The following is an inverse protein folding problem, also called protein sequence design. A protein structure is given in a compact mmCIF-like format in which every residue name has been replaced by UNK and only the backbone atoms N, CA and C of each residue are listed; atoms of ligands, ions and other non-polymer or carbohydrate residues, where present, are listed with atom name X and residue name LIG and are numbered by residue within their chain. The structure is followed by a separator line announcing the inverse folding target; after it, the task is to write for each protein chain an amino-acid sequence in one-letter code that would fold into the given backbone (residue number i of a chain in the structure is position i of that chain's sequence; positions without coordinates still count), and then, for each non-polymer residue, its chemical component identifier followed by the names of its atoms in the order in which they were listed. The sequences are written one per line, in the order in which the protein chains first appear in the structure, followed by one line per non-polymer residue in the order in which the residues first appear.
data_IF_341109920742
#
_entry.id   IF_341109920742
#
_cell.length_a   1.000
_cell.length_b   1.000
_cell.length_c   1.000
_cell.angle_alpha   90.00
_cell.angle_beta   90.00
_cell.angle_gamma   90.00
#
_symmetry.space_group_name_H-M   'P 1'
#
loop_
_entity.id
_entity.type
_entity.pdbx_description
1 polymer ?
#
# COMPACT_ATOMS: atom_id res chain seq x y z
N UNK A 1 -25.72 5.03 -10.55
CA UNK A 1 -24.75 5.73 -10.05
C UNK A 1 -23.46 4.78 -9.91
N UNK A 2 -22.41 4.52 -11.08
CA UNK A 2 -21.14 4.01 -10.78
C UNK A 2 -20.23 3.66 -10.28
N UNK A 3 -18.83 2.70 -9.67
CA UNK A 3 -18.05 2.88 -8.51
C UNK A 3 -17.25 3.96 -8.66
N UNK A 4 -16.57 4.70 -7.69
CA UNK A 4 -15.78 6.03 -7.60
C UNK A 4 -15.09 5.86 -7.05
N UNK A 5 -15.00 4.99 -6.53
CA UNK A 5 -13.21 4.55 -5.53
C UNK A 5 -13.48 2.74 -5.74
N UNK A 6 -11.71 2.85 -6.31
CA UNK A 6 -10.83 1.79 -5.95
C UNK A 6 -10.00 1.18 -5.56
N UNK A 7 -9.88 0.33 -5.35
CA UNK A 7 -8.37 -0.33 -4.75
C UNK A 7 -7.19 -0.91 -5.67
N UNK A 8 -6.26 -0.30 -5.86
CA UNK A 8 -5.02 -1.11 -6.53
C UNK A 8 -4.52 -2.16 -5.92
N UNK A 9 -5.52 -3.59 -5.78
CA UNK A 9 -4.78 -5.04 -4.57
C UNK A 9 -3.37 -5.13 -5.36
N UNK A 10 -3.10 -6.21 -4.63
CA UNK A 10 -1.94 -6.97 -4.53
C UNK A 10 -0.88 -6.46 -4.08
N UNK A 11 -0.91 -5.66 -3.34
CA UNK A 11 0.88 -5.30 -2.84
C UNK A 11 0.85 -5.68 -1.57
N UNK A 12 2.22 -5.61 -0.83
CA UNK A 12 2.43 -5.97 0.09
C UNK A 12 3.36 -5.28 0.72
N UNK A 13 4.01 -4.97 2.17
CA UNK A 13 5.42 -5.12 2.70
C UNK A 13 5.99 -6.15 2.88
N UNK A 14 7.49 -6.24 2.21
CA UNK A 14 8.19 -7.17 2.39
C UNK A 14 8.95 -6.96 3.55
N UNK A 15 10.40 -8.08 3.98
CA UNK A 15 11.12 -8.51 5.16
C UNK A 15 11.68 -7.02 5.09
N UNK A 16 12.41 -6.63 3.86
CA UNK A 16 12.98 -5.73 3.63
C UNK A 16 12.56 -4.03 3.69
N UNK A 17 11.65 -4.14 4.26
CA UNK A 17 10.35 -2.63 4.57
C UNK A 17 10.33 -2.14 3.07
N UNK A 18 10.26 -2.65 2.05
CA UNK A 18 9.75 -2.43 0.14
C UNK A 18 8.15 -2.54 0.00
N UNK A 19 7.89 -2.14 -0.52
CA UNK A 19 6.41 -2.29 -1.13
C UNK A 19 7.01 -3.12 -2.38
N UNK A 20 6.53 -4.46 -2.51
CA UNK A 20 6.50 -5.26 -3.63
C UNK A 20 4.82 -5.86 -3.83
N UNK A 21 4.36 -5.82 -5.11
CA UNK A 21 3.53 -6.21 -6.08
C UNK A 21 3.40 -7.87 -5.78
N UNK A 22 2.47 -7.98 -5.37
CA UNK A 22 2.41 -10.08 -4.80
C UNK A 22 1.65 -10.24 -6.28
N UNK A 23 2.32 -11.10 -7.64
CA UNK A 23 1.90 -11.81 -8.40
C UNK A 23 0.57 -13.00 -8.02
N UNK A 24 -0.74 -12.32 -8.22
CA UNK A 24 -1.30 -13.42 -7.49
C UNK A 24 -1.78 -14.34 -8.51
N UNK A 25 -1.70 -15.80 -8.39
CA UNK A 25 -2.07 -16.71 -9.41
C UNK A 25 -3.15 -16.85 -10.21
N UNK A 26 -4.17 -15.40 -9.52
CA UNK A 26 -5.39 -14.94 -10.43
C UNK A 26 -5.33 -14.48 -11.02
N UNK A 27 -4.56 -12.89 -10.96
CA UNK A 27 -4.89 -11.57 -11.95
C UNK A 27 -3.47 -11.52 -12.34
N UNK A 28 -3.01 -11.11 -13.53
CA UNK A 28 -2.13 -10.51 -13.85
C UNK A 28 -1.44 -9.46 -13.08
N UNK A 29 -0.36 -8.96 -13.30
CA UNK A 29 -0.17 -7.49 -12.88
C UNK A 29 -0.62 -6.18 -13.05
N UNK A 30 -1.15 -5.62 -12.47
CA UNK A 30 -1.53 -4.16 -13.17
C UNK A 30 -0.51 -3.57 -14.62
N UNK A 31 -0.71 -3.14 -15.14
CA UNK A 31 -0.03 -2.56 -16.48
C UNK A 31 0.08 -0.90 -16.31
N UNK A 32 0.83 -0.70 -15.98
CA UNK A 32 0.74 0.87 -15.92
C UNK A 32 0.33 1.95 -16.44
N UNK A 33 0.04 1.51 -17.99
CA UNK A 33 -0.71 2.44 -18.76
C UNK A 33 -2.31 2.41 -18.50
N UNK A 34 -2.36 1.05 -18.69
CA UNK A 34 -4.12 0.55 -18.07
C UNK A 34 -4.05 1.19 -16.68
N UNK A 35 -3.10 1.33 -15.93
CA UNK A 35 -3.55 2.35 -14.45
C UNK A 35 -3.48 3.76 -14.51
N UNK A 36 -3.18 3.91 -15.27
CA UNK A 36 -2.88 5.94 -15.70
C UNK A 36 -3.77 5.61 -16.44
N UNK A 37 -4.93 5.25 -17.63
CA UNK A 37 -6.31 5.59 -17.98
C UNK A 37 -7.49 5.28 -17.19
N UNK A 38 -7.20 4.41 -16.02
CA UNK A 38 -8.17 3.87 -15.05
C UNK A 38 -8.31 5.36 -14.27
N UNK A 39 -7.29 6.06 -13.64
CA UNK A 39 -6.85 6.68 -12.66
C UNK A 39 -7.59 8.14 -13.49
N UNK A 40 -7.26 8.36 -14.73
CA UNK A 40 -7.57 9.50 -15.61
C UNK A 40 -9.26 9.84 -15.18
N UNK A 41 -9.89 8.46 -15.58
CA UNK A 41 -10.99 8.58 -15.52
C UNK A 41 -11.91 8.61 -14.21
N UNK A 42 -11.65 8.08 -13.11
CA UNK A 42 -11.71 8.00 -11.47
C UNK A 42 -11.66 9.60 -10.93
N UNK A 43 -10.16 10.31 -11.29
CA UNK A 43 -10.37 11.79 -11.50
C UNK A 43 -11.45 12.34 -11.95
N UNK A 44 -11.93 12.39 -13.19
CA UNK A 44 -12.84 12.98 -14.35
C UNK A 44 -13.86 12.97 -13.41
N UNK A 45 -14.47 12.40 -12.37
CA UNK A 45 -15.54 11.56 -11.68
C UNK A 45 -15.21 12.26 -10.42
N UNK A 46 -14.46 12.67 -10.02
CA UNK A 46 -14.20 12.97 -8.40
C UNK A 46 -13.99 11.86 -7.45
N UNK A 47 -13.47 10.57 -8.22
CA UNK A 47 -13.16 9.30 -7.78
C UNK A 47 -11.29 9.22 -6.79
N UNK A 48 -11.65 8.57 -6.09
CA UNK A 48 -10.20 7.88 -5.93
C UNK A 48 -9.56 6.66 -6.25
N UNK A 49 -8.11 6.24 -6.11
CA UNK A 49 -7.77 4.90 -6.22
C UNK A 49 -6.70 4.77 -4.93
N UNK A 50 -6.76 3.90 -4.04
CA UNK A 50 -6.19 3.81 -2.74
C UNK A 50 -5.04 2.31 -3.38
N UNK A 51 -3.66 2.41 -2.78
CA UNK A 51 -3.52 0.94 -2.78
C UNK A 51 -3.87 0.11 -1.42
N UNK A 52 -4.00 -1.22 -1.71
CA UNK A 52 -3.38 -2.16 -0.54
C UNK A 52 -2.08 -2.32 0.03
N UNK A 53 -1.69 -2.43 0.94
CA UNK A 53 -0.57 -2.54 1.70
C UNK A 53 -1.16 -3.83 2.55
N UNK A 54 -0.24 -4.80 2.27
CA UNK A 54 -0.49 -6.77 3.12
C UNK A 54 0.45 -6.27 4.14
N UNK A 55 0.36 -6.43 5.24
CA UNK A 55 1.43 -7.12 6.18
C UNK A 55 1.40 -8.68 6.18
N UNK A 56 1.89 -9.43 5.36
CA UNK A 56 2.12 -10.68 5.56
C UNK A 56 2.79 -11.65 6.57
N UNK A 57 1.39 -11.90 7.30
CA UNK A 57 2.19 -13.43 8.34
C UNK A 57 3.72 -13.54 7.65
N UNK A 58 4.59 -13.07 8.86
CA UNK A 58 5.64 -13.81 8.73
C UNK A 58 5.52 -14.13 10.35
N UNK A 59 5.46 -15.54 10.56
CA UNK A 59 5.77 -15.72 12.28
C UNK A 59 6.48 -15.29 12.92
N UNK A 60 8.07 -14.26 12.47
CA UNK A 60 8.95 -13.87 13.21
C UNK A 60 9.13 -11.70 13.08
N UNK A 61 8.00 -11.51 12.97
CA UNK A 61 7.65 -9.84 12.49
C UNK A 61 8.30 -9.15 13.92
N UNK A 62 9.47 -9.49 14.11
CA UNK A 62 10.38 -8.95 15.15
C UNK A 62 11.13 -8.01 14.22
N UNK A 63 11.27 -7.98 12.88
CA UNK A 63 11.85 -6.93 12.46
C UNK A 63 11.24 -5.06 12.40
N UNK A 64 11.88 -4.61 13.14
CA UNK A 64 12.02 -3.17 12.95
C UNK A 64 11.32 -2.85 11.65
N UNK A 65 10.25 -1.88 11.03
CA UNK A 65 10.54 -1.14 10.02
C UNK A 65 11.88 -0.36 9.64
N UNK A 66 12.23 -0.58 8.45
CA UNK A 66 13.05 0.49 8.03
C UNK A 66 12.67 1.43 7.56
N UNK A 67 12.28 2.83 7.75
CA UNK A 67 11.98 3.97 7.59
C UNK A 67 12.11 4.13 5.82
N UNK A 68 13.47 4.15 5.67
CA UNK A 68 14.37 4.79 4.83
C UNK A 68 13.83 4.06 3.80
N UNK A 69 14.25 2.94 3.89
CA UNK A 69 13.88 2.11 2.48
C UNK A 69 12.32 1.40 2.15
N UNK A 70 11.72 1.83 3.47
CA UNK A 70 9.90 1.47 3.16
C UNK A 70 9.96 3.09 2.20
N UNK A 71 10.54 4.79 2.89
CA UNK A 71 10.37 5.67 2.27
C UNK A 71 10.44 5.83 0.71
N UNK A 72 11.84 5.28 0.39
CA UNK A 72 11.98 5.05 -1.39
C UNK A 72 11.33 4.32 -1.68
N UNK A 73 10.88 3.25 -1.15
CA UNK A 73 10.16 2.53 -1.90
C UNK A 73 8.37 2.91 -2.34
N UNK A 74 8.40 3.93 -1.32
CA UNK A 74 6.73 4.62 -1.68
C UNK A 74 6.79 5.66 -2.71
N UNK A 75 8.25 6.35 -2.42
CA UNK A 75 8.29 7.59 -3.66
C UNK A 75 8.38 6.43 -5.04
N UNK A 76 9.34 5.58 -5.25
CA UNK A 76 9.17 4.76 -6.71
C UNK A 76 8.19 4.06 -6.82
N UNK A 77 7.00 3.45 -5.62
CA UNK A 77 5.81 3.26 -6.15
C UNK A 77 4.54 3.95 -6.87
N UNK A 78 4.74 5.10 -6.28
CA UNK A 78 3.94 6.05 -6.77
C UNK A 78 4.11 6.92 -7.96
N UNK A 79 5.71 6.98 -8.41
CA UNK A 79 5.59 7.54 -9.66
C UNK A 79 5.18 6.36 -10.87
N UNK A 80 5.00 4.70 -10.18
CA UNK A 80 4.88 4.07 -11.55
C UNK A 80 3.05 3.88 -11.35
N UNK A 81 2.63 4.23 -9.88
CA UNK A 81 1.17 4.13 -9.49
C UNK A 81 0.80 5.13 -8.83
N UNK A 82 0.08 6.16 -9.61
CA UNK A 82 -0.03 7.92 -8.19
C UNK A 82 -1.42 7.32 -7.99
N UNK A 83 -1.18 6.55 -6.98
CA UNK A 83 -2.38 6.36 -5.81
C UNK A 83 -2.50 7.91 -5.27
N UNK A 84 -4.16 7.58 -4.90
CA UNK A 84 -4.47 9.05 -3.49
C UNK A 84 -4.29 8.61 -1.86
N UNK A 85 -3.55 7.17 -2.10
CA UNK A 85 -3.11 6.71 -0.30
C UNK A 85 -3.13 5.54 -0.70
N UNK A 86 -2.91 4.73 0.51
CA UNK A 86 -2.72 3.28 1.30
C UNK A 86 -3.69 3.16 2.11
N UNK A 87 -3.87 2.04 1.87
CA UNK A 87 -4.92 1.35 3.29
C UNK A 87 -4.43 -0.25 3.55
N UNK A 88 -4.46 -0.42 4.50
CA UNK A 88 -4.18 -1.54 5.40
C UNK A 88 -5.31 -2.84 5.30
N UNK A 89 -4.64 -4.00 5.04
CA UNK A 89 -5.40 -5.10 5.08
C UNK A 89 -4.78 -6.24 5.22
N UNK A 90 -4.70 -7.32 6.26
CA UNK A 90 -4.50 -8.36 7.09
C UNK A 90 -5.22 -9.69 7.05
N UNK A 91 -4.98 -10.40 6.26
CA UNK A 91 -5.46 -11.67 5.57
C UNK A 91 -5.24 -13.00 7.41
N UNK A 92 -6.10 -12.82 8.15
CA UNK A 92 -6.50 -13.70 9.38
C UNK A 92 -6.82 -13.29 10.43
N UNK A 93 -8.20 -13.04 10.85
CA UNK A 93 -8.80 -12.33 12.33
C UNK A 93 -8.47 -13.88 13.41
N UNK A 94 -7.62 -13.56 13.75
CA UNK A 94 -7.39 -14.48 15.24
C UNK A 94 -7.31 -13.48 16.13
N UNK A 95 -8.53 -13.27 17.14
CA UNK A 95 -7.80 -12.58 18.22
C UNK A 95 -6.98 -12.67 19.37
N UNK A 96 -6.77 -14.30 19.29
CA UNK A 96 -5.81 -14.62 20.03
C UNK A 96 -4.12 -14.45 19.95
N UNK A 97 -3.69 -13.71 18.68
CA UNK A 97 -2.34 -13.68 18.35
C UNK A 97 -2.32 -11.92 17.77
N UNK A 98 -2.82 -11.02 18.83
CA UNK A 98 -2.33 -9.52 18.58
C UNK A 98 -0.83 -9.71 18.89
N UNK A 99 -0.03 -10.14 18.02
CA UNK A 99 1.31 -9.60 18.37
C UNK A 99 1.51 -8.02 18.38
N UNK A 100 1.68 -7.05 19.40
CA UNK A 100 1.54 -5.75 19.55
C UNK A 100 2.22 -5.27 18.60
N UNK A 101 3.25 -6.08 18.00
CA UNK A 101 4.38 -5.61 16.80
C UNK A 101 3.75 -5.61 15.54
N UNK A 102 2.47 -6.24 15.58
CA UNK A 102 1.61 -6.08 13.90
C UNK A 102 1.41 -4.44 14.17
N UNK A 103 0.42 -4.25 15.29
CA UNK A 103 0.15 -2.58 15.48
C UNK A 103 1.00 -2.05 15.30
N UNK A 104 1.93 -2.05 15.80
CA UNK A 104 3.71 -1.01 16.02
C UNK A 104 3.85 -0.40 14.96
N UNK A 105 4.30 -2.15 13.49
CA UNK A 105 4.64 -2.03 12.45
C UNK A 105 3.52 -1.36 11.20
N UNK A 106 2.42 -0.97 11.37
CA UNK A 106 1.64 -0.47 10.90
C UNK A 106 1.14 0.72 11.16
N UNK A 107 1.52 1.13 12.36
CA UNK A 107 1.63 2.50 12.70
C UNK A 107 2.83 3.40 12.28
N UNK A 108 3.87 2.69 12.14
CA UNK A 108 4.79 3.33 11.66
C UNK A 108 5.10 3.55 10.21
N UNK A 109 4.39 2.46 9.34
CA UNK A 109 4.30 2.63 7.91
C UNK A 109 3.26 4.02 7.53
N UNK A 110 2.29 3.89 8.74
CA UNK A 110 1.64 4.86 8.05
C UNK A 110 1.97 6.11 8.68
N UNK A 111 2.68 6.33 9.92
CA UNK A 111 3.05 7.81 10.11
C UNK A 111 4.50 8.05 9.08
N UNK A 112 5.34 7.02 8.36
CA UNK A 112 6.18 7.27 7.47
C UNK A 112 5.49 7.81 6.15
N UNK A 113 4.52 7.50 5.75
CA UNK A 113 3.78 8.07 5.08
C UNK A 113 3.17 9.81 5.00
N UNK A 114 2.93 9.64 6.53
CA UNK A 114 1.71 10.95 6.21
C UNK A 114 2.94 11.98 6.64
N UNK A 115 4.64 11.57 7.17
CA UNK A 115 5.95 12.00 6.63
C UNK A 115 6.19 12.67 5.29
N UNK A 116 5.99 11.80 4.46
CA UNK A 116 6.57 11.96 2.84
C UNK A 116 4.93 12.73 2.36
N UNK A 117 3.93 12.74 2.85
CA UNK A 117 2.87 13.59 2.34
C UNK A 117 3.27 15.12 2.18
N UNK A 118 3.52 15.14 3.80
CA UNK A 118 4.09 16.84 4.67
C UNK A 118 5.18 17.19 3.72
N UNK A 119 6.26 16.10 3.45
CA UNK A 119 7.54 16.76 2.58
C UNK A 119 7.56 17.08 1.26
N UNK A 120 6.39 16.20 0.09
CA UNK A 120 6.38 16.28 -0.38
C UNK A 120 4.99 16.81 -1.69
N UNK A 121 4.17 17.25 -0.69
CA UNK A 121 3.20 17.67 -0.85
C UNK A 121 2.08 16.97 -2.27
N UNK A 122 2.16 15.85 -1.91
CA UNK A 122 1.80 14.70 -2.73
C UNK A 122 -0.31 14.88 -1.70
N UNK A 123 -0.84 15.62 -3.11
CA UNK A 123 -2.01 15.73 -2.53
C UNK A 123 -2.88 14.35 -2.76
#
# INVERSE_FOLDING_TARGET
MGVRNYILGGNRVNRESRIERVERQFYPPWDISGFMSLKHEVECRGGRILADLGLFWFPSWKETLNKTAFLESVAKFITDYPVDGFISWFPGYSPATWETDIIQSMTECFKAIKELRMVTGLR
#
